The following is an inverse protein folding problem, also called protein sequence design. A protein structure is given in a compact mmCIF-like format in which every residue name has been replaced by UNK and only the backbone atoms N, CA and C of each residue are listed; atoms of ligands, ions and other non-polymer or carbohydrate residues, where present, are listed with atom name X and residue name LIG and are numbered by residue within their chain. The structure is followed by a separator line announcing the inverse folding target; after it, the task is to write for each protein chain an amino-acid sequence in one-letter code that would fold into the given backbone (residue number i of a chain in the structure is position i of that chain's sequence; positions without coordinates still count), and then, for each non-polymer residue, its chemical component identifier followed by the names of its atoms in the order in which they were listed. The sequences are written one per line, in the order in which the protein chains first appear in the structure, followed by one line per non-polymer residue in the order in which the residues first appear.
data_IF_900372253693
#
_entry.id   IF_900372253693
#
_cell.length_a   1.000
_cell.length_b   1.000
_cell.length_c   1.000
_cell.angle_alpha   90.00
_cell.angle_beta   90.00
_cell.angle_gamma   90.00
#
_symmetry.space_group_name_H-M   'P 1'
#
loop_
_entity.id
_entity.type
_entity.pdbx_description
1 polymer ?
#
# COMPACT_ATOMS: atom_id res chain seq x y z
N UNK A 1 4.65 25.77 -16.98
CA UNK A 1 4.41 25.63 -15.57
C UNK A 1 5.68 24.49 -14.99
N UNK A 2 6.02 24.87 -13.67
CA UNK A 2 6.80 24.02 -13.11
C UNK A 2 6.60 22.98 -12.12
N UNK A 3 7.29 21.54 -12.28
CA UNK A 3 7.02 20.44 -11.50
C UNK A 3 8.18 19.88 -11.22
N UNK A 4 8.36 19.84 -9.54
CA UNK A 4 9.43 19.29 -9.00
C UNK A 4 8.83 17.72 -8.89
N UNK A 5 9.46 17.06 -8.90
CA UNK A 5 9.78 14.99 -8.77
C UNK A 5 10.26 15.30 -7.75
N UNK A 6 9.61 14.93 -6.28
CA UNK A 6 10.40 14.86 -5.11
C UNK A 6 10.62 13.41 -5.54
N UNK A 7 12.39 12.93 -5.14
CA UNK A 7 13.06 11.37 -5.87
C UNK A 7 13.46 11.04 -4.51
N UNK A 8 13.12 10.04 -4.08
CA UNK A 8 14.88 9.32 -2.56
C UNK A 8 15.62 8.64 -3.62
N UNK A 9 16.96 9.36 -3.38
CA UNK A 9 18.26 8.61 -3.41
C UNK A 9 17.93 7.32 -4.04
N UNK A 10 17.66 6.55 -3.31
CA UNK A 10 17.81 4.97 -3.08
C UNK A 10 16.83 4.51 -3.93
N UNK A 11 15.57 4.91 -4.23
CA UNK A 11 14.20 4.61 -5.11
C UNK A 11 14.22 5.05 -6.17
N UNK A 12 15.06 5.96 -6.66
CA UNK A 12 15.16 7.13 -7.62
C UNK A 12 14.24 6.80 -9.14
N UNK A 13 15.19 5.47 -9.68
CA UNK A 13 14.36 4.31 -11.08
C UNK A 13 13.12 4.13 -10.88
N UNK A 14 12.75 3.62 -9.06
CA UNK A 14 11.25 3.07 -9.09
C UNK A 14 10.48 3.91 -9.35
N UNK A 15 10.73 5.30 -8.83
CA UNK A 15 10.10 6.30 -8.32
C UNK A 15 9.78 6.43 -9.33
N UNK A 16 10.42 7.27 -10.41
CA UNK A 16 10.25 8.15 -11.41
C UNK A 16 9.37 7.16 -12.27
N UNK A 17 9.74 5.51 -12.34
CA UNK A 17 8.94 4.62 -13.58
C UNK A 17 7.31 5.36 -12.70
N UNK A 18 7.15 5.10 -11.36
CA UNK A 18 5.69 5.51 -11.10
C UNK A 18 5.28 6.92 -11.15
N UNK A 19 6.41 7.88 -11.58
CA UNK A 19 5.57 9.13 -12.15
C UNK A 19 5.58 9.33 -13.75
N UNK A 20 6.14 8.59 -14.43
CA UNK A 20 5.97 8.04 -15.41
C UNK A 20 4.27 7.66 -15.51
N UNK A 21 3.92 6.48 -15.44
CA UNK A 21 2.49 6.40 -15.29
C UNK A 21 2.21 7.81 -15.11
N UNK A 22 1.76 8.05 -13.73
CA UNK A 22 1.34 9.42 -13.19
C UNK A 22 1.10 10.63 -14.29
N UNK A 23 2.15 10.90 -15.38
CA UNK A 23 2.24 11.62 -16.22
C UNK A 23 1.60 11.33 -17.35
N UNK A 24 1.77 10.11 -17.71
CA UNK A 24 0.59 9.86 -18.93
C UNK A 24 -0.48 9.75 -19.09
N UNK A 25 -1.04 9.61 -17.65
CA UNK A 25 -2.21 9.76 -17.11
C UNK A 25 -3.39 11.09 -17.05
N UNK A 26 -2.03 12.30 -17.13
CA UNK A 26 -2.37 13.35 -16.51
C UNK A 26 -2.37 14.37 -17.73
N UNK A 27 -3.02 15.68 -17.81
CA UNK A 27 -3.07 16.61 -18.57
C UNK A 27 -2.12 17.72 -18.35
N UNK A 28 -0.94 17.38 -19.67
CA UNK A 28 0.18 18.20 -18.99
C UNK A 28 0.85 19.08 -19.89
N UNK A 29 -0.22 20.56 -20.65
CA UNK A 29 0.88 20.54 -21.63
C UNK A 29 2.38 21.94 -21.48
N UNK A 30 3.07 21.64 -21.70
CA UNK A 30 4.50 22.75 -21.36
C UNK A 30 4.69 22.77 -20.34
N UNK A 31 4.84 21.63 -19.70
CA UNK A 31 5.62 21.64 -18.07
C UNK A 31 7.04 21.62 -18.31
N UNK A 32 8.06 22.21 -17.54
CA UNK A 32 8.92 22.45 -17.20
C UNK A 32 9.19 21.47 -15.54
N UNK A 33 10.34 20.29 -15.98
CA UNK A 33 10.04 18.88 -15.23
C UNK A 33 11.82 19.39 -14.18
N UNK A 34 11.52 18.99 -13.20
CA UNK A 34 13.07 19.18 -12.46
C UNK A 34 13.18 17.92 -11.52
N UNK A 35 13.98 17.36 -11.13
CA UNK A 35 14.27 16.61 -9.95
C UNK A 35 14.92 16.97 -9.02
N UNK A 36 14.07 16.87 -7.74
CA UNK A 36 14.56 16.82 -5.98
C UNK A 36 15.13 15.58 -5.54
N UNK A 37 16.39 15.48 -5.42
CA UNK A 37 17.09 14.16 -4.72
C UNK A 37 16.95 14.51 -3.12
N UNK A 38 15.96 13.68 -2.55
CA UNK A 38 16.49 13.33 -0.88
C UNK A 38 17.11 12.29 -0.55
N UNK A 39 18.37 12.62 0.64
CA UNK A 39 18.53 11.38 1.28
C UNK A 39 17.58 10.63 2.22
N UNK A 40 18.01 9.55 2.43
CA UNK A 40 17.05 8.78 2.99
C UNK A 40 17.38 9.37 4.57
N UNK A 41 16.11 9.19 5.43
CA UNK A 41 16.35 9.66 6.90
C UNK A 41 15.05 9.16 7.36
N UNK A 42 15.43 9.16 8.89
CA UNK A 42 14.16 7.84 9.97
C UNK A 42 12.94 9.18 9.73
N UNK A 43 13.39 10.14 9.98
CA UNK A 43 12.03 11.40 10.15
C UNK A 43 12.05 12.48 9.29
N UNK A 44 11.15 12.61 8.89
CA UNK A 44 10.40 13.75 8.05
C UNK A 44 10.63 15.29 8.34
N UNK A 45 10.99 15.43 9.35
CA UNK A 45 11.01 16.66 9.87
C UNK A 45 12.09 17.44 9.23
N UNK A 46 13.86 16.92 9.12
CA UNK A 46 14.60 17.76 8.14
C UNK A 46 14.46 17.73 7.03
N UNK A 47 13.97 16.62 6.85
CA UNK A 47 13.50 16.95 5.15
C UNK A 47 12.63 17.61 5.05
N UNK A 48 11.43 18.37 5.34
CA UNK A 48 10.43 19.50 5.12
C UNK A 48 11.24 20.58 5.50
N UNK A 49 12.09 21.15 6.61
CA UNK A 49 12.62 21.79 6.60
C UNK A 49 13.43 22.02 5.50
N UNK A 50 14.05 20.88 4.85
CA UNK A 50 15.13 21.58 3.19
C UNK A 50 14.52 21.77 2.38
N UNK A 51 13.37 20.83 1.77
CA UNK A 51 12.30 21.37 1.09
C UNK A 51 11.70 22.55 1.12
N UNK A 52 11.33 23.14 2.30
CA UNK A 52 11.04 24.46 2.50
C UNK A 52 12.08 25.52 1.78
N UNK A 53 13.31 25.19 2.43
CA UNK A 53 14.73 26.27 2.25
C UNK A 53 14.84 26.15 0.98
N UNK A 54 14.72 25.01 0.01
CA UNK A 54 14.99 24.71 -1.12
C UNK A 54 13.73 25.14 -2.30
N UNK A 55 12.78 25.50 -2.35
CA UNK A 55 11.35 25.25 -2.43
C UNK A 55 11.27 26.95 -2.57
N UNK A 56 12.05 27.99 -1.21
CA UNK A 56 11.77 29.61 -1.34
C UNK A 56 12.94 29.49 -2.71
N UNK A 57 14.32 28.98 -2.83
CA UNK A 57 15.66 29.60 -4.28
C UNK A 57 14.79 29.06 -5.03
N UNK A 58 13.75 27.73 -5.46
CA UNK A 58 13.61 27.13 -6.76
C UNK A 58 11.94 26.71 -6.73
N UNK A 59 11.19 27.79 -7.02
CA UNK A 59 9.60 27.24 -6.33
C UNK A 59 9.34 26.68 -7.90
N UNK A 60 8.25 26.24 -7.46
CA UNK A 60 7.28 24.94 -8.75
C UNK A 60 6.41 24.88 -8.04
N UNK A 61 5.36 25.21 -9.07
CA UNK A 61 3.66 24.91 -9.01
C UNK A 61 3.61 23.32 -8.64
N UNK A 62 3.61 22.48 -9.47
CA UNK A 62 3.28 21.05 -8.34
C UNK A 62 4.81 20.82 -7.71
N UNK A 63 4.38 19.95 -6.59
CA UNK A 63 5.41 18.81 -6.15
C UNK A 63 5.11 17.48 -6.37
N UNK A 64 5.64 16.67 -6.76
CA UNK A 64 5.27 14.99 -7.02
C UNK A 64 5.83 14.20 -5.78
N UNK A 65 4.99 13.85 -4.80
CA UNK A 65 5.52 13.33 -3.55
C UNK A 65 5.38 11.27 -4.02
N UNK A 66 6.55 10.88 -4.24
CA UNK A 66 6.04 8.96 -4.55
C UNK A 66 4.85 8.62 -3.48
N UNK A 67 3.96 7.39 -3.53
CA UNK A 67 3.08 7.11 -3.11
C UNK A 67 3.78 6.28 -2.03
N UNK A 68 2.54 6.04 -0.85
CA UNK A 68 3.18 5.46 0.65
C UNK A 68 2.77 6.86 1.36
N UNK A 69 3.44 5.90 3.03
CA UNK A 69 3.00 6.77 3.80
C UNK A 69 3.98 8.11 3.92
N UNK A 70 4.98 7.97 4.11
CA UNK A 70 6.48 8.90 3.72
C UNK A 70 5.74 10.09 2.91
N UNK A 71 5.59 9.82 1.71
CA UNK A 71 5.53 10.79 0.22
C UNK A 71 4.22 11.48 0.89
N UNK A 72 3.16 10.82 1.07
CA UNK A 72 1.84 11.38 1.79
C UNK A 72 1.94 11.98 2.84
N UNK A 73 3.01 11.99 3.93
CA UNK A 73 3.02 12.93 4.56
C UNK A 73 3.59 14.30 4.52
N UNK A 74 4.99 13.73 3.39
CA UNK A 74 5.20 14.89 2.86
C UNK A 74 5.34 16.06 2.18
N UNK A 75 4.11 15.79 1.43
CA UNK A 75 3.32 16.09 0.80
C UNK A 75 1.92 17.33 1.17
N UNK A 76 1.49 16.44 2.50
CA UNK A 76 0.60 17.19 3.14
C UNK A 76 1.23 18.40 3.95
N UNK A 77 2.37 18.06 4.91
CA UNK A 77 2.96 18.72 5.67
C UNK A 77 3.79 20.11 5.24
N UNK A 78 4.34 19.45 4.04
CA UNK A 78 4.72 20.39 2.89
C UNK A 78 4.19 21.90 2.54
N UNK A 79 2.66 20.95 2.02
CA UNK A 79 1.66 21.94 1.83
C UNK A 79 1.32 22.99 2.80
N UNK A 80 0.82 22.42 3.92
CA UNK A 80 0.74 23.13 4.91
C UNK A 80 1.55 24.73 5.60
N UNK A 81 3.05 24.37 5.41
CA UNK A 81 3.85 25.11 5.44
C UNK A 81 4.00 26.34 4.28
N UNK A 82 3.99 25.55 3.38
CA UNK A 82 3.83 26.51 1.63
C UNK A 82 2.74 27.24 1.51
N UNK A 83 1.62 27.07 2.47
CA UNK A 83 0.31 27.86 2.61
C UNK A 83 -0.61 27.44 0.93
N UNK A 84 0.40 26.40 0.36
CA UNK A 84 -0.40 25.51 -0.62
C UNK A 84 -1.61 24.32 -0.39
N UNK A 85 -1.74 22.99 -1.52
CA UNK A 85 -2.69 22.62 -1.07
C UNK A 85 -2.10 21.36 -1.44
N UNK A 86 -2.74 20.06 -0.57
CA UNK A 86 -2.29 18.91 -0.45
C UNK A 86 -3.36 17.69 -0.88
N UNK A 87 -3.15 16.88 -1.66
CA UNK A 87 -3.68 15.76 -2.14
C UNK A 87 -2.52 14.08 -2.12
N UNK A 88 -3.28 13.40 -1.40
CA UNK A 88 -2.64 12.22 -1.49
C UNK A 88 -3.26 10.90 -1.86
N UNK A 89 -2.56 10.30 -2.69
CA UNK A 89 -2.78 9.11 -3.68
C UNK A 89 -3.42 9.59 -4.94
N UNK A 90 -3.51 10.87 -5.40
CA UNK A 90 -3.92 10.92 -6.73
C UNK A 90 -3.20 9.80 -7.93
N UNK A 91 -4.24 10.28 -9.09
CA UNK A 91 -4.06 8.90 -10.12
C UNK A 91 -4.13 9.49 -11.26
N UNK A 92 -4.11 11.21 -11.41
CA UNK A 92 -3.57 12.14 -12.43
C UNK A 92 -4.24 13.28 -12.05
N UNK A 93 -3.53 14.06 -12.26
CA UNK A 93 -3.77 16.07 -12.52
C UNK A 93 -4.23 16.16 -14.30
N UNK A 94 -4.66 17.29 -13.96
CA UNK A 94 -5.56 18.13 -15.37
C UNK A 94 -4.76 19.62 -15.26
N UNK A 95 -3.72 20.09 -15.45
CA UNK A 95 -3.59 21.57 -15.10
C UNK A 95 -4.29 22.62 -15.47
N UNK A 96 -4.36 22.24 -16.67
CA UNK A 96 -5.04 23.52 -17.53
C UNK A 96 -6.84 23.64 -16.49
N UNK A 97 -7.36 22.72 -16.29
CA UNK A 97 -8.55 22.46 -15.83
C UNK A 97 -8.59 22.87 -14.12
N UNK A 98 -7.58 22.72 -13.27
CA UNK A 98 -6.95 22.78 -12.42
C UNK A 98 -7.72 21.88 -11.09
N UNK A 99 -7.45 20.25 -11.45
CA UNK A 99 -8.29 19.04 -10.97
C UNK A 99 -7.24 17.88 -11.31
N UNK A 100 -7.49 17.37 -9.88
CA UNK A 100 -7.19 16.06 -9.42
C UNK A 100 -7.95 14.75 -9.83
N UNK A 101 -7.71 13.64 -9.66
CA UNK A 101 -8.70 12.44 -10.38
C UNK A 101 -7.99 11.20 -9.24
N UNK A 102 -8.73 11.06 -7.93
CA UNK A 102 -8.41 9.84 -6.97
C UNK A 102 -9.45 8.75 -6.96
N UNK A 103 -9.19 7.80 -6.41
CA UNK A 103 -9.81 6.61 -5.84
C UNK A 103 -10.77 7.32 -4.14
N UNK A 104 -12.02 6.78 -3.83
CA UNK A 104 -13.07 7.90 -2.73
C UNK A 104 -13.44 6.33 -2.43
N UNK A 105 -13.72 6.63 -1.34
CA UNK A 105 -14.72 5.46 -0.55
C UNK A 105 -14.12 4.37 -0.58
N UNK A 106 -12.90 4.17 -0.61
CA UNK A 106 -12.09 2.47 -0.50
C UNK A 106 -12.19 1.66 -1.65
N UNK A 107 -12.17 2.80 -3.15
CA UNK A 107 -11.93 2.30 -4.08
C UNK A 107 -13.88 2.32 -4.63
N UNK A 108 -14.53 2.34 -4.13
CA UNK A 108 -16.03 2.86 -4.88
C UNK A 108 -16.71 3.93 -5.81
N UNK A 109 -15.79 4.79 -5.42
CA UNK A 109 -15.48 6.13 -6.26
C UNK A 109 -14.42 6.36 -6.75
N UNK A 110 -14.41 7.19 -8.07
CA UNK A 110 -13.37 7.95 -8.61
C UNK A 110 -13.44 9.28 -8.60
N UNK A 111 -12.98 10.16 -7.45
CA UNK A 111 -13.60 11.29 -7.22
C UNK A 111 -12.74 12.05 -8.76
N UNK A 112 -13.00 13.89 -8.96
CA UNK A 112 -12.81 14.35 -9.46
C UNK A 112 -12.45 15.59 -8.65
N UNK A 113 -11.90 16.13 -8.25
CA UNK A 113 -11.66 17.76 -7.59
C UNK A 113 -10.73 18.50 -7.60
N UNK A 114 -11.35 19.55 -7.62
CA UNK A 114 -10.60 21.05 -8.17
C UNK A 114 -9.58 21.23 -7.55
N UNK A 115 -8.62 21.84 -7.53
CA UNK A 115 -7.51 22.44 -6.80
C UNK A 115 -7.46 23.83 -6.81
N UNK A 116 -6.90 24.63 -6.11
CA UNK A 116 -7.24 26.15 -5.81
C UNK A 116 -6.15 26.96 -5.55
N UNK A 117 -5.65 25.95 -4.74
CA UNK A 117 -3.78 26.60 -3.96
C UNK A 117 -3.03 26.71 -4.14
N UNK A 118 -1.94 26.85 -5.16
CA UNK A 118 -0.41 26.94 -5.27
C UNK A 118 0.34 26.70 -4.27
N UNK A 119 1.84 26.41 -4.07
CA UNK A 119 1.74 24.82 -4.64
C UNK A 119 1.01 23.52 -3.97
N UNK A 120 0.90 23.18 -5.62
CA UNK A 120 -0.25 21.51 -5.19
C UNK A 120 1.01 20.65 -5.44
N UNK A 121 1.07 20.14 -3.96
CA UNK A 121 1.85 19.09 -3.23
C UNK A 121 0.71 17.91 -3.34
N UNK A 122 0.85 17.17 -4.08
CA UNK A 122 0.55 15.66 -4.90
C UNK A 122 1.04 14.68 -4.71
N UNK A 123 0.67 13.52 -3.86
CA UNK A 123 1.31 11.90 -3.24
C UNK A 123 0.48 11.09 -4.66
N UNK A 124 1.34 10.59 -5.42
CA UNK A 124 0.91 9.65 -6.23
C UNK A 124 0.17 8.75 -5.71
N UNK A 125 -0.73 7.65 -6.47
CA UNK A 125 -1.46 6.74 -6.25
C UNK A 125 -0.52 5.17 -6.10
N UNK A 126 -0.30 4.35 -5.98
CA UNK A 126 0.18 3.05 -6.30
C UNK A 126 -0.18 2.55 -7.20
N UNK A 127 0.66 2.24 -8.70
CA UNK A 127 0.33 1.71 -9.67
C UNK A 127 1.54 0.38 -9.73
N UNK A 128 0.81 -0.47 -9.66
CA UNK A 128 1.50 -1.76 -10.50
C UNK A 128 2.11 -1.64 -12.35
N UNK A 129 3.27 -2.16 -12.11
CA UNK A 129 3.94 -1.93 -13.15
C UNK A 129 4.58 -0.81 -14.35
N UNK A 130 5.40 -0.03 -13.65
CA UNK A 130 5.85 0.83 -14.82
C UNK A 130 6.97 0.46 -15.71
N UNK A 131 6.79 0.77 -17.05
CA UNK A 131 7.63 1.17 -17.98
C UNK A 131 9.12 2.08 -17.69
N UNK A 132 10.01 1.95 -18.41
CA UNK A 132 11.30 2.43 -17.84
C UNK A 132 11.11 3.59 -18.53
N UNK A 133 10.86 4.91 -17.48
CA UNK A 133 10.45 6.43 -17.28
C UNK A 133 12.11 7.04 -17.11
N UNK A 134 12.87 7.42 -17.69
CA UNK A 134 13.96 8.43 -17.55
C UNK A 134 13.57 9.51 -18.40
N UNK A 135 12.97 10.95 -17.45
CA UNK A 135 13.26 12.17 -18.10
C UNK A 135 14.40 12.76 -18.61
N UNK A 136 14.43 13.60 -19.44
CA UNK A 136 15.56 14.34 -19.36
C UNK A 136 15.76 15.39 -18.57
N UNK A 137 16.09 15.89 -17.73
CA UNK A 137 15.56 16.40 -16.77
C UNK A 137 16.96 17.14 -15.46
N UNK A 138 16.97 18.69 -15.16
CA UNK A 138 18.51 18.61 -14.13
C UNK A 138 17.56 18.14 -12.89
N UNK A 139 18.81 17.47 -12.02
CA UNK A 139 18.73 17.15 -10.55
C UNK A 139 19.64 18.03 -9.80
N UNK A 140 18.46 18.26 -8.80
CA UNK A 140 19.06 19.26 -7.54
C UNK A 140 19.24 17.66 -6.66
N UNK A 141 20.05 18.38 -6.02
CA UNK A 141 20.60 17.40 -4.58
C UNK A 141 20.44 18.34 -3.45
N UNK A 142 19.02 17.55 -2.36
CA UNK A 142 18.69 18.85 -1.58
C UNK A 142 19.55 18.27 -0.33
N UNK A 143 20.43 19.76 -0.02
CA UNK A 143 20.89 19.01 1.65
C UNK A 143 20.10 19.48 3.04
N UNK A 144 20.31 17.98 3.54
CA UNK A 144 19.32 17.84 4.71
C UNK A 144 20.58 17.92 6.10
N UNK A 145 20.60 18.55 7.08
CA UNK A 145 20.69 18.11 8.19
C UNK A 145 20.66 17.04 9.10
N UNK A 146 21.32 16.02 9.44
CA UNK A 146 21.40 15.10 9.65
C UNK A 146 21.25 15.31 11.60
N UNK A 147 19.84 15.88 11.80
CA UNK A 147 19.33 16.64 12.81
C UNK A 147 17.94 15.50 13.28
N UNK A 148 17.96 15.37 14.89
CA UNK A 148 16.81 14.39 15.39
C UNK A 148 15.77 15.79 15.73
N UNK A 149 14.91 15.55 15.59
CA UNK A 149 13.95 16.34 16.27
C UNK A 149 13.77 16.75 17.42
N UNK A 150 13.92 17.50 18.31
CA UNK A 150 13.85 17.51 19.77
C UNK A 150 12.59 17.20 20.33
N UNK A 151 11.66 17.03 19.71
CA UNK A 151 10.49 16.06 20.26
C UNK A 151 10.55 14.57 20.18
N UNK A 152 11.23 14.33 19.69
CA UNK A 152 11.68 12.96 19.17
C UNK A 152 12.59 12.32 20.08
N UNK A 153 12.29 11.57 21.29
CA UNK A 153 12.76 10.75 22.28
C UNK A 153 13.76 9.86 21.73
N UNK A 154 12.92 8.34 21.22
CA UNK A 154 13.83 7.71 20.59
C UNK A 154 13.05 6.94 19.28
N UNK A 155 13.88 6.02 18.67
CA UNK A 155 13.10 5.76 17.39
C UNK A 155 13.86 3.96 17.71
N UNK A 156 13.22 3.18 16.95
CA UNK A 156 13.71 1.69 17.33
C UNK A 156 13.22 1.47 15.77
N UNK A 157 14.22 0.86 14.69
CA UNK A 157 13.88 -0.22 14.07
C UNK A 157 13.32 -1.50 14.89
N UNK A 158 12.52 -1.82 14.42
CA UNK A 158 11.94 -3.10 15.03
C UNK A 158 11.94 -3.54 13.20
N UNK A 159 12.99 -4.88 13.55
CA UNK A 159 13.50 -5.74 12.36
C UNK A 159 11.84 -6.27 12.36
N UNK A 160 11.19 -7.07 11.13
CA UNK A 160 10.16 -7.71 11.06
C UNK A 160 10.84 -9.11 11.33
N UNK A 161 10.29 -9.67 12.60
CA UNK A 161 11.29 -11.28 12.30
C UNK A 161 10.35 -12.11 11.05
N UNK A 162 10.96 -11.82 9.51
CA UNK A 162 10.60 -12.10 8.88
C UNK A 162 9.26 -11.58 8.11
N UNK A 163 9.42 -10.61 7.28
CA UNK A 163 8.34 -9.89 6.64
C UNK A 163 7.75 -11.38 6.09
N UNK A 164 6.30 -11.60 6.15
CA UNK A 164 5.99 -12.75 5.62
C UNK A 164 6.22 -12.80 4.55
N UNK A 165 6.82 -14.20 3.91
CA UNK A 165 6.47 -14.19 2.47
C UNK A 165 5.15 -13.99 2.03
N UNK A 166 3.92 -13.53 2.62
CA UNK A 166 2.95 -13.47 2.51
C UNK A 166 2.91 -12.46 1.09
N UNK A 167 3.29 -11.84 0.82
CA UNK A 167 3.27 -10.31 -0.64
C UNK A 167 3.47 -11.23 -1.73
N UNK A 168 4.41 -11.86 -1.79
CA UNK A 168 4.84 -12.85 -2.71
C UNK A 168 4.27 -14.48 -2.56
N UNK A 169 3.41 -14.88 -1.88
CA UNK A 169 3.35 -16.04 -1.77
C UNK A 169 2.30 -15.95 -2.98
N UNK A 170 2.20 -17.21 -3.37
CA UNK A 170 1.65 -17.85 -4.57
C UNK A 170 0.69 -18.64 -3.88
N UNK A 171 0.73 -19.38 -2.66
CA UNK A 171 -0.31 -20.15 -2.47
C UNK A 171 -0.47 -19.24 -0.49
N UNK A 172 -2.38 -19.08 -0.60
CA UNK A 172 -2.18 -18.62 0.97
C UNK A 172 -3.42 -19.29 1.50
N UNK A 173 -3.40 -19.22 2.42
CA UNK A 173 -4.56 -19.93 3.88
C UNK A 173 -4.66 -18.70 4.65
N UNK A 174 -5.99 -17.63 4.91
CA UNK A 174 -6.01 -16.83 5.24
C UNK A 174 -7.03 -17.37 6.23
N UNK A 175 -7.52 -16.31 7.57
CA UNK A 175 -8.20 -16.90 8.69
C UNK A 175 -8.51 -15.78 9.03
N UNK A 176 -10.09 -16.07 9.92
CA UNK A 176 -10.57 -14.74 10.05
C UNK A 176 -10.73 -15.26 11.89
N UNK A 177 -12.18 -14.07 11.92
CA UNK A 177 -12.34 -14.59 13.67
C UNK A 177 -12.87 -15.67 13.87
N UNK A 178 -13.42 -16.88 12.67
CA UNK A 178 -13.76 -17.80 13.14
C UNK A 178 -12.68 -18.83 13.55
N UNK A 179 -11.81 -18.34 13.50
CA UNK A 179 -10.77 -19.69 14.49
C UNK A 179 -10.68 -19.47 15.48
N UNK A 180 -11.61 -18.54 16.56
CA UNK A 180 -11.76 -18.58 17.89
C UNK A 180 -10.81 -18.74 18.76
N UNK A 181 -9.65 -19.09 18.31
CA UNK A 181 -8.55 -18.81 19.63
C UNK A 181 -6.75 -19.16 19.13
N UNK A 182 -5.89 -18.86 19.52
CA UNK A 182 -4.73 -18.84 19.57
C UNK A 182 -4.23 -20.83 19.22
N UNK A 183 -4.79 -21.69 20.22
CA UNK A 183 -4.94 -22.68 19.92
C UNK A 183 -5.22 -22.94 18.48
N UNK A 184 -6.14 -22.59 18.11
CA UNK A 184 -6.71 -23.16 16.72
C UNK A 184 -5.96 -22.41 15.57
N UNK A 185 -5.61 -21.37 15.92
CA UNK A 185 -4.14 -20.54 14.96
C UNK A 185 -3.00 -21.38 14.61
N UNK A 186 -3.06 -22.21 15.86
CA UNK A 186 -1.73 -22.75 15.30
C UNK A 186 -1.67 -24.44 14.57
N UNK A 187 -2.72 -24.76 14.82
CA UNK A 187 -3.19 -25.82 13.88
C UNK A 187 -3.50 -25.71 12.70
N UNK A 188 -4.12 -24.16 12.21
CA UNK A 188 -4.56 -23.89 10.97
C UNK A 188 -2.42 -23.42 10.42
N UNK A 189 -2.06 -23.11 11.36
CA UNK A 189 -0.27 -22.44 10.72
C UNK A 189 0.35 -23.95 10.48
N UNK A 190 0.38 -25.21 11.23
CA UNK A 190 0.81 -26.50 10.92
C UNK A 190 0.00 -27.20 9.85
N UNK A 191 -1.06 -26.81 9.28
CA UNK A 191 -1.72 -27.31 8.20
C UNK A 191 -1.27 -26.42 7.04
N UNK A 192 -1.18 -25.18 6.95
CA UNK A 192 -0.77 -24.73 6.07
C UNK A 192 0.64 -25.07 5.63
N UNK A 193 1.28 -25.07 6.68
CA UNK A 193 2.92 -25.15 6.76
C UNK A 193 3.22 -26.61 5.79
N UNK A 194 1.98 -27.71 6.43
CA UNK A 194 1.64 -29.16 5.84
C UNK A 194 1.51 -28.89 3.66
N UNK A 195 0.68 -27.73 3.38
CA UNK A 195 0.08 -27.71 2.20
C UNK A 195 1.01 -26.85 1.45
N UNK A 196 2.19 -26.24 2.13
CA UNK A 196 3.25 -24.87 1.57
C UNK A 196 2.60 -23.64 1.26
N UNK A 197 1.37 -23.32 1.99
CA UNK A 197 0.45 -22.24 1.72
C UNK A 197 1.58 -21.44 2.91
N UNK A 198 1.40 -20.04 2.69
CA UNK A 198 1.91 -19.00 3.50
C UNK A 198 0.37 -18.39 4.35
N UNK A 199 0.63 -18.22 5.23
CA UNK A 199 -0.45 -17.90 6.50
C UNK A 199 -0.84 -16.37 6.25
N UNK A 200 -1.92 -16.42 6.32
CA UNK A 200 -2.75 -14.87 6.40
C UNK A 200 -3.86 -14.27 7.31
N UNK A 201 -4.03 -13.66 7.74
CA UNK A 201 -4.91 -13.41 8.61
C UNK A 201 -6.14 -11.95 8.48
N UNK A 202 -7.35 -12.20 8.91
CA UNK A 202 -8.23 -10.65 8.88
C UNK A 202 -8.05 -9.65 10.23
N UNK A 203 -7.96 -8.71 10.01
CA UNK A 203 -7.61 -7.84 11.05
C UNK A 203 -8.09 -8.10 12.53
N UNK A 204 -9.16 -8.87 12.72
CA UNK A 204 -10.26 -9.54 13.84
C UNK A 204 -9.22 -10.51 14.27
N UNK A 205 -8.47 -11.18 13.84
CA UNK A 205 -7.49 -12.44 14.29
C UNK A 205 -6.22 -11.60 14.82
N UNK A 206 -5.84 -10.60 14.19
CA UNK A 206 -4.32 -10.13 15.12
C UNK A 206 -4.79 -9.38 16.00
N UNK A 207 -5.92 -8.61 15.94
CA UNK A 207 -6.62 -8.30 17.17
C UNK A 207 -7.06 -8.49 18.09
N UNK A 208 -7.01 -9.62 18.46
CA UNK A 208 -7.14 -10.74 18.92
C UNK A 208 -5.84 -11.13 19.35
N UNK A 209 -4.70 -10.93 19.05
CA UNK A 209 -3.23 -11.30 19.22
C UNK A 209 -3.11 -12.77 19.01
N UNK A 210 -3.76 -13.69 17.88
CA UNK A 210 -3.66 -15.04 17.77
C UNK A 210 -2.95 -15.13 16.56
N UNK A 211 -2.65 -14.20 15.78
CA UNK A 211 -1.38 -14.04 14.92
C UNK A 211 -0.57 -12.49 15.53
N UNK A 212 0.24 -12.51 14.48
CA UNK A 212 0.98 -11.10 14.27
C UNK A 212 0.60 -10.61 12.81
N UNK A 213 0.79 -8.87 13.18
CA UNK A 213 0.42 -7.92 12.36
C UNK A 213 1.10 -8.46 10.83
N UNK A 214 2.32 -9.01 10.87
CA UNK A 214 3.03 -9.08 9.20
C UNK A 214 1.88 -9.66 8.93
N UNK A 215 1.16 -10.74 9.50
CA UNK A 215 0.17 -11.24 8.56
C UNK A 215 -1.16 -10.82 8.29
N UNK A 216 -1.16 -9.70 8.39
CA UNK A 216 -2.58 -8.73 8.33
C UNK A 216 -2.75 -8.53 6.80
N UNK A 217 -4.07 -9.21 6.23
CA UNK A 217 -4.81 -9.12 5.05
C UNK A 217 -5.51 -8.20 4.74
N UNK A 218 -5.52 -6.88 3.72
CA UNK A 218 -6.66 -5.97 3.55
C UNK A 218 -5.98 -5.10 3.43
N UNK A 219 -6.65 -3.84 3.08
CA UNK A 219 -6.87 -2.38 2.97
C UNK A 219 -5.68 -1.80 4.14
N UNK A 220 -5.41 -2.38 5.17
CA UNK A 220 -4.61 -1.91 6.42
C UNK A 220 -3.03 -2.51 6.35
N UNK A 221 -3.38 -3.81 5.31
CA UNK A 221 -2.18 -4.73 5.73
C UNK A 221 -1.79 -5.09 4.38
N UNK A 222 -1.26 -6.62 4.01
CA UNK A 222 -0.54 -6.98 2.98
C UNK A 222 -1.69 -6.98 1.88
N UNK A 223 -1.67 -6.72 0.46
CA UNK A 223 -2.34 -6.98 -0.63
C UNK A 223 -1.73 -8.18 -1.51
N UNK A 224 -1.71 -9.25 -1.37
CA UNK A 224 -1.67 -10.53 -2.46
C UNK A 224 -2.69 -10.72 -3.49
N UNK A 225 -1.52 -11.41 -4.55
CA UNK A 225 -2.05 -11.40 -6.02
C UNK A 225 -1.69 -13.11 -5.76
N UNK A 226 -2.34 -14.20 -4.95
CA UNK A 226 -1.75 -15.37 -4.89
C UNK A 226 -2.49 -16.05 -6.09
N UNK A 227 -2.13 -17.12 -7.07
CA UNK A 227 -2.48 -18.59 -7.37
C UNK A 227 -3.86 -18.97 -6.67
N UNK A 228 -3.60 -19.53 -5.54
CA UNK A 228 -4.45 -20.07 -4.65
C UNK A 228 -4.54 -19.26 -3.48
N UNK A 229 -6.00 -18.41 -2.70
CA UNK A 229 -6.69 -17.98 -1.89
C UNK A 229 -7.38 -18.92 -1.05
N UNK A 230 -7.50 -19.23 0.16
CA UNK A 230 -8.49 -20.07 0.63
C UNK A 230 -8.38 -19.26 1.98
N UNK A 231 -9.74 -18.53 2.34
CA UNK A 231 -10.47 -17.65 3.10
C UNK A 231 -11.33 -18.52 3.85
N UNK A 232 -10.80 -18.76 5.34
CA UNK A 232 -11.49 -19.71 6.14
C UNK A 232 -11.71 -19.06 6.96
N UNK A 233 -13.15 -18.84 8.01
CA UNK A 233 -13.84 -18.55 9.18
C UNK A 233 -13.61 -16.46 8.89
N UNK A 234 -13.86 -16.70 7.36
CA UNK A 234 -14.16 -15.38 7.37
C UNK A 234 -15.32 -14.13 6.61
N UNK A 235 -16.24 -13.22 7.17
CA UNK A 235 -17.19 -13.31 6.75
C UNK A 235 -17.08 -12.20 5.52
N UNK A 236 -16.27 -11.77 5.06
CA UNK A 236 -15.89 -11.00 3.55
C UNK A 236 -16.08 -9.78 3.86
N UNK A 237 -15.66 -8.45 4.83
CA UNK A 237 -15.64 -7.47 4.86
C UNK A 237 -14.61 -6.31 3.66
N UNK A 238 -15.70 -5.48 2.94
CA UNK A 238 -14.71 -5.18 1.84
C UNK A 238 -13.40 -4.85 2.07
N UNK A 239 -12.62 -4.14 3.43
CA UNK A 239 -11.31 -3.98 3.85
C UNK A 239 -10.58 -5.02 3.69
N UNK A 240 -11.07 -6.40 3.61
CA UNK A 240 -10.51 -7.63 3.70
C UNK A 240 -10.34 -8.15 2.26
N UNK A 241 -11.12 -8.17 1.66
CA UNK A 241 -11.23 -8.21 -0.15
C UNK A 241 -10.58 -7.76 -0.68
N UNK A 242 -10.31 -6.36 -0.41
CA UNK A 242 -9.32 -5.33 -1.07
C UNK A 242 -7.83 -6.10 -0.72
N UNK A 243 -7.48 -6.82 0.08
CA UNK A 243 -6.39 -7.94 0.29
C UNK A 243 -5.75 -8.87 -0.34
N UNK A 244 -6.93 -9.53 -1.11
CA UNK A 244 -6.89 -10.73 -2.07
C UNK A 244 -8.17 -10.98 -3.16
N UNK A 245 -8.07 -9.51 -3.44
CA UNK A 245 -9.23 -8.92 -4.55
C UNK A 245 -8.57 -9.71 -6.30
N UNK A 246 -7.16 -9.69 -5.28
CA UNK A 246 -6.31 -9.69 -7.45
C UNK A 246 -6.00 -11.40 -6.96
N UNK A 247 -5.92 -12.10 -6.23
CA UNK A 247 -5.96 -13.95 -6.20
C UNK A 247 -6.93 -14.39 -7.75
N UNK A 248 -6.25 -15.62 -8.13
CA UNK A 248 -6.53 -15.62 -9.31
C UNK A 248 -8.01 -17.18 -9.16
N UNK A 249 -7.81 -17.73 -7.72
CA UNK A 249 -8.71 -18.51 -7.39
C UNK A 249 -8.50 -18.60 -5.95
N UNK A 250 -10.10 -18.17 -5.40
CA UNK A 250 -10.38 -17.69 -4.15
C UNK A 250 -11.66 -19.10 -3.38
N UNK A 251 -11.00 -19.64 -2.84
CA UNK A 251 -11.99 -20.85 -1.93
C UNK A 251 -12.48 -20.18 -0.49
N UNK A 252 -13.63 -20.62 -0.60
CA UNK A 252 -14.45 -19.86 1.30
C UNK A 252 -14.62 -21.00 1.77
N UNK A 253 -14.25 -20.89 3.20
CA UNK A 253 -14.63 -22.01 3.98
C UNK A 253 -15.62 -20.93 5.04
N UNK A 254 -17.02 -21.37 5.32
CA UNK A 254 -17.64 -20.43 6.29
C UNK A 254 -18.80 -21.07 6.83
N UNK A 255 -19.20 -21.55 8.18
CA UNK A 255 -20.09 -22.23 8.82
C UNK A 255 -21.16 -21.55 8.40
N UNK A 256 -21.65 -19.92 8.43
CA UNK A 256 -22.98 -18.98 8.09
C UNK A 256 -22.98 -18.83 6.26
N UNK A 257 -23.84 -20.03 5.30
CA UNK A 257 -23.73 -19.79 4.52
C UNK A 257 -24.18 -18.61 3.97
N UNK A 258 -24.36 -17.42 4.38
CA UNK A 258 -25.04 -16.09 4.26
C UNK A 258 -23.75 -15.29 4.02
N UNK A 259 -22.69 -15.76 4.51
CA UNK A 259 -21.02 -14.83 5.12
C UNK A 259 -20.99 -14.24 3.50
N UNK A 260 -20.88 -12.75 3.47
CA UNK A 260 -20.13 -12.20 1.92
C UNK A 260 -19.04 -12.28 1.43
N UNK A 261 -18.26 -13.40 2.04
CA UNK A 261 -17.23 -13.87 1.47
C UNK A 261 -17.49 -14.98 0.03
N UNK A 262 -18.70 -15.43 0.03
CA UNK A 262 -19.13 -16.15 -0.82
C UNK A 262 -19.53 -15.38 -2.22
N UNK A 263 -19.88 -14.09 -1.88
CA UNK A 263 -19.55 -13.16 -3.43
C UNK A 263 -18.46 -13.35 -4.21
N UNK A 264 -17.51 -13.23 -3.38
CA UNK A 264 -16.07 -13.38 -3.81
C UNK A 264 -15.17 -14.35 -3.61
N UNK A 265 -15.74 -15.85 -3.74
CA UNK A 265 -14.98 -16.96 -3.98
C UNK A 265 -15.70 -17.62 -4.91
N UNK A 266 -14.57 -18.18 -5.85
CA UNK A 266 -15.03 -19.25 -6.87
C UNK A 266 -15.30 -20.86 -6.29
N UNK A 267 -15.43 -20.99 -5.52
CA UNK A 267 -15.49 -22.43 -4.40
C UNK A 267 -15.59 -22.30 -3.08
N UNK A 268 -17.12 -22.15 -2.47
CA UNK A 268 -17.79 -21.86 -1.01
C UNK A 268 -18.42 -23.39 -0.72
N UNK A 269 -17.47 -23.71 0.73
CA UNK A 269 -17.65 -24.83 1.37
C UNK A 269 -17.95 -24.25 2.69
N UNK A 270 -19.87 -24.49 2.67
CA UNK A 270 -20.52 -24.28 4.41
C UNK A 270 -20.17 -25.56 5.15
N UNK A 271 -19.08 -25.08 5.80
CA UNK A 271 -18.58 -25.92 7.34
C UNK A 271 -17.66 -25.60 8.17
N UNK A 272 -17.25 -26.41 8.95
CA UNK A 272 -16.14 -25.98 9.91
C UNK A 272 -15.25 -25.71 9.55
N UNK A 273 -13.97 -24.58 9.73
CA UNK A 273 -13.04 -24.94 9.09
C UNK A 273 -11.73 -25.90 9.56
N UNK A 274 -11.90 -26.08 10.61
CA UNK A 274 -10.91 -27.10 11.24
C UNK A 274 -11.12 -28.31 10.72
N UNK A 275 -12.12 -28.76 11.16
CA UNK A 275 -12.14 -30.49 9.94
C UNK A 275 -12.07 -30.42 8.26
N UNK A 276 -12.64 -29.22 8.05
CA UNK A 276 -12.33 -29.59 6.50
C UNK A 276 -10.69 -28.79 5.79
N UNK A 277 -9.85 -28.07 6.60
CA UNK A 277 -8.49 -27.53 6.80
C UNK A 277 -7.87 -29.24 6.61
N UNK A 278 -8.18 -30.18 7.89
CA UNK A 278 -7.96 -31.65 8.11
C UNK A 278 -7.93 -32.26 6.91
N UNK A 279 -8.80 -32.17 6.37
CA UNK A 279 -9.33 -33.53 5.23
C UNK A 279 -8.75 -32.71 3.95
N UNK A 280 -8.39 -31.75 3.40
CA UNK A 280 -7.90 -30.98 2.90
C UNK A 280 -6.70 -31.66 2.40
N UNK A 281 -6.11 -31.16 3.61
CA UNK A 281 -4.40 -31.90 4.44
C UNK A 281 -4.14 -33.24 4.01
N UNK A 282 -5.02 -34.01 4.22
CA UNK A 282 -5.67 -35.39 3.85
C UNK A 282 -5.44 -35.63 2.55
N UNK A 283 -6.15 -35.62 1.94
CA UNK A 283 -6.56 -35.41 0.30
C UNK A 283 -5.42 -35.34 -0.29
N UNK A 284 -4.10 -34.24 -0.60
CA UNK A 284 -3.28 -33.91 -1.12
C UNK A 284 -1.90 -34.59 -0.43
N UNK A 285 -1.92 -35.18 0.47
CA UNK A 285 -1.14 -35.77 0.90
C UNK A 285 -1.23 -37.83 -0.03
N UNK A 286 -2.17 -37.89 -0.26
CA UNK A 286 -2.60 -39.32 -0.85
C UNK A 286 -2.08 -39.11 -2.59
N UNK A 287 -2.39 -37.54 -3.18
CA UNK A 287 -1.92 -37.20 -4.61
C UNK A 287 -0.72 -37.45 -4.77
N UNK A 288 0.75 -37.34 -4.01
CA UNK A 288 2.05 -36.94 -3.80
C UNK A 288 2.63 -38.76 -3.85
#
# INVERSE_FOLDING_TARGET
MKIALILPESRKAAVLNAFGNFISCSETEKVQLEGWLLPETEYSEPLLDALCAHYAQSPANVLLFPSGWQGAELATRLACRLKGEAWSAVSGVNITQKTVRKNACGGALVATLRLQNKPWCLSVAASPGAESWQPEIEYSQIPVAEQKPAWLVECASIAEESASGLAEARLVLAVGRGVGSQQAMEQVEACASALGMETGASREAVMHAWCSMDKLLGMSGTQVAADVCIAAGISGAPAFISGIAHSRFIVAINNDPQAAIFRHADVGIVDDLLPVLAELQNCVREDI
#
